data_IF_616061510768
#
_entry.id   IF_616061510768
#
_cell.length_a   1.000
_cell.length_b   1.000
_cell.length_c   1.000
_cell.angle_alpha   90.00
_cell.angle_beta   90.00
_cell.angle_gamma   90.00
#
_symmetry.space_group_name_H-M   'P 1'
#
loop_
_entity.id
_entity.type
_entity.pdbx_description
1 polymer ?
#
# COMPACT_ATOMS: atom_id res chain seq x y z
N UNK A 1 -58.16 -50.61 11.23
CA UNK A 1 -57.83 -49.29 10.64
C UNK A 1 -56.49 -49.23 11.72
N UNK A 2 -55.14 -49.72 11.57
CA UNK A 2 -54.51 -49.71 12.63
C UNK A 2 -54.18 -47.85 12.07
N UNK A 3 -53.77 -47.59 14.08
CA UNK A 3 -52.90 -45.79 13.64
C UNK A 3 -51.77 -46.49 14.22
N UNK A 4 -50.88 -46.54 13.03
CA UNK A 4 -49.38 -46.89 14.07
C UNK A 4 -49.13 -45.34 14.49
N UNK A 5 -48.57 -44.68 15.75
CA UNK A 5 -48.38 -44.03 16.07
C UNK A 5 -46.33 -44.40 16.08
N UNK A 6 -46.47 -43.39 15.33
CA UNK A 6 -44.47 -43.68 15.62
C UNK A 6 -43.86 -42.75 16.81
N UNK A 7 -43.35 -43.79 17.75
CA UNK A 7 -42.97 -43.17 18.97
C UNK A 7 -41.14 -42.47 18.60
N UNK A 8 -41.44 -41.43 18.17
CA UNK A 8 -39.64 -41.19 18.20
C UNK A 8 -38.78 -41.99 19.38
N UNK A 9 -37.81 -42.29 20.39
CA UNK A 9 -37.17 -42.59 20.63
C UNK A 9 -36.16 -41.25 21.15
N UNK A 10 -35.92 -40.90 22.60
CA UNK A 10 -34.81 -39.57 22.89
C UNK A 10 -34.01 -39.76 21.62
N UNK A 11 -33.20 -40.33 21.69
CA UNK A 11 -31.91 -41.03 20.37
C UNK A 11 -32.69 -40.88 19.07
N UNK A 12 -33.53 -41.36 18.89
CA UNK A 12 -33.88 -40.93 17.31
C UNK A 12 -34.10 -39.52 16.85
N UNK A 13 -34.13 -38.39 17.81
CA UNK A 13 -34.24 -37.14 17.72
C UNK A 13 -33.16 -36.39 17.39
N UNK A 14 -32.55 -36.90 18.66
CA UNK A 14 -31.25 -36.32 17.91
C UNK A 14 -30.26 -37.03 17.19
N UNK A 15 -30.63 -37.96 16.47
CA UNK A 15 -30.09 -38.38 14.95
C UNK A 15 -30.93 -37.96 13.93
N UNK A 16 -32.22 -37.62 14.10
CA UNK A 16 -32.59 -37.02 13.07
C UNK A 16 -32.49 -35.53 12.72
N UNK A 17 -31.93 -34.44 13.95
CA UNK A 17 -31.65 -33.03 14.08
C UNK A 17 -30.47 -33.16 13.29
N UNK A 18 -29.33 -34.40 14.00
CA UNK A 18 -27.89 -34.40 13.30
C UNK A 18 -28.04 -34.27 11.94
N UNK A 19 -28.64 -35.36 10.87
CA UNK A 19 -28.73 -35.39 9.88
C UNK A 19 -29.59 -34.19 8.93
N UNK A 20 -30.49 -33.87 10.14
CA UNK A 20 -30.91 -32.43 9.62
C UNK A 20 -29.78 -31.09 9.17
N UNK A 21 -29.11 -31.26 10.36
CA UNK A 21 -27.60 -30.31 10.26
C UNK A 21 -26.93 -30.42 9.30
N UNK A 22 -26.32 -31.82 8.70
CA UNK A 22 -25.83 -31.88 7.86
C UNK A 22 -26.14 -31.84 6.55
N UNK A 23 -27.57 -31.59 5.95
CA UNK A 23 -28.13 -32.00 5.10
C UNK A 23 -28.22 -30.09 4.51
N UNK A 24 -28.58 -29.20 5.75
CA UNK A 24 -28.44 -27.84 5.64
C UNK A 24 -26.98 -27.32 5.31
N UNK A 25 -25.90 -27.93 6.43
CA UNK A 25 -24.36 -27.69 5.65
C UNK A 25 -24.09 -28.20 4.35
N UNK A 26 -24.59 -28.98 4.11
CA UNK A 26 -24.11 -29.23 2.42
C UNK A 26 -24.86 -28.85 1.86
N UNK A 27 -26.34 -28.50 1.84
CA UNK A 27 -26.93 -27.54 0.96
C UNK A 27 -26.27 -26.26 0.68
N UNK A 28 -25.78 -25.50 2.08
CA UNK A 28 -24.99 -24.09 2.17
C UNK A 28 -23.90 -24.61 1.36
N UNK A 29 -23.26 -25.48 1.73
CA UNK A 29 -21.67 -25.67 0.53
C UNK A 29 -21.98 -25.81 -0.57
N UNK A 30 -23.40 -26.41 -1.05
CA UNK A 30 -23.52 -26.95 -2.25
C UNK A 30 -23.95 -25.03 -3.55
N UNK A 31 -24.96 -24.53 -2.62
CA UNK A 31 -25.55 -23.60 -3.15
C UNK A 31 -24.49 -22.37 -2.26
N UNK A 32 -23.45 -21.58 -2.55
CA UNK A 32 -23.14 -20.13 -2.19
C UNK A 32 -24.32 -19.41 -2.20
N UNK A 33 -24.78 -18.73 -1.22
CA UNK A 33 -25.04 -17.51 -1.37
C UNK A 33 -24.79 -16.14 -2.82
N UNK A 34 -25.21 -16.80 -3.86
CA UNK A 34 -24.44 -15.34 -4.60
C UNK A 34 -25.95 -14.54 -4.80
N UNK A 35 -25.68 -13.23 -4.59
CA UNK A 35 -26.60 -12.42 -4.21
C UNK A 35 -26.57 -12.07 -6.17
N UNK A 36 -27.99 -11.35 -6.23
CA UNK A 36 -28.37 -11.75 -7.90
C UNK A 36 -27.09 -10.32 -8.08
N UNK A 37 -25.94 -10.39 -9.04
CA UNK A 37 -25.13 -10.13 -10.00
C UNK A 37 -26.03 -9.26 -10.67
N UNK A 38 -26.48 -7.57 -10.88
CA UNK A 38 -27.10 -7.36 -11.38
C UNK A 38 -27.23 -6.99 -13.08
N UNK A 39 -28.02 -7.59 -13.77
CA UNK A 39 -27.82 -7.36 -15.06
C UNK A 39 -27.09 -7.00 -15.87
N UNK A 40 -26.12 -7.19 -16.20
CA UNK A 40 -25.18 -6.15 -17.27
C UNK A 40 -25.29 -5.39 -18.68
N UNK A 41 -26.74 -6.20 -18.79
CA UNK A 41 -27.08 -6.01 -20.13
C UNK A 41 -27.97 -4.73 -20.72
N UNK A 42 -27.77 -3.75 -20.23
CA UNK A 42 -28.70 -2.56 -20.29
C UNK A 42 -27.60 -0.93 -20.00
N UNK A 43 -26.46 -1.45 -21.33
CA UNK A 43 -25.61 -0.08 -21.51
C UNK A 43 -25.55 -0.43 -22.93
N UNK A 44 -26.71 0.33 -23.79
CA UNK A 44 -27.03 0.67 -25.10
C UNK A 44 -26.90 2.13 -24.89
N UNK A 45 -25.13 2.39 -25.80
CA UNK A 45 -24.60 3.64 -25.98
C UNK A 45 -25.67 4.52 -26.46
N UNK A 46 -25.59 6.05 -25.35
CA UNK A 46 -26.18 7.27 -25.44
C UNK A 46 -25.26 7.63 -24.89
N UNK A 47 -24.50 8.33 -25.43
CA UNK A 47 -23.79 9.53 -25.01
C UNK A 47 -24.70 10.94 -25.01
N UNK A 48 -25.26 10.73 -23.30
CA UNK A 48 -25.73 11.91 -22.67
C UNK A 48 -24.67 11.81 -21.83
N UNK A 49 -24.02 13.25 -21.48
CA UNK A 49 -23.69 13.86 -20.83
C UNK A 49 -24.65 13.95 -19.28
N UNK A 50 -24.65 12.93 -18.78
CA UNK A 50 -25.26 13.15 -17.00
C UNK A 50 -24.03 13.02 -15.90
N UNK A 51 -24.25 13.80 -15.02
CA UNK A 51 -23.12 13.64 -14.27
C UNK A 51 -23.47 12.39 -13.09
N UNK A 52 -22.08 11.81 -12.69
CA UNK A 52 -22.33 10.41 -12.06
C UNK A 52 -22.41 10.37 -11.28
N UNK A 53 -23.79 10.25 -10.42
CA UNK A 53 -24.11 10.62 -8.82
C UNK A 53 -24.20 8.85 -8.08
N UNK A 54 -22.61 8.52 -7.61
CA UNK A 54 -22.90 7.75 -6.54
C UNK A 54 -23.49 7.54 -5.94
N UNK A 55 -24.60 6.68 -5.37
CA UNK A 55 -25.02 6.36 -4.57
C UNK A 55 -24.70 5.54 -3.19
N UNK A 56 -23.63 6.06 -2.27
CA UNK A 56 -22.86 5.42 -1.31
C UNK A 56 -24.37 5.65 -0.33
N UNK A 57 -24.81 3.99 0.52
CA UNK A 57 -25.37 3.76 1.22
C UNK A 57 -24.69 4.10 2.37
N UNK A 58 -24.16 5.02 3.49
CA UNK A 58 -23.53 4.72 5.00
C UNK A 58 -24.91 4.13 6.08
N UNK A 59 -24.36 2.65 6.23
CA UNK A 59 -24.95 2.42 7.38
C UNK A 59 -24.58 3.27 8.74
N UNK A 60 -25.10 3.84 9.61
CA UNK A 60 -24.31 4.45 10.79
C UNK A 60 -25.45 3.05 11.51
N UNK A 61 -24.67 2.18 12.80
CA UNK A 61 -25.05 1.80 13.76
C UNK A 61 -25.23 2.58 15.12
N UNK A 62 -26.17 3.28 15.20
CA UNK A 62 -26.48 3.50 16.41
C UNK A 62 -26.85 2.46 17.71
N UNK A 63 -25.81 2.55 19.01
CA UNK A 63 -25.82 1.82 19.69
C UNK A 63 -27.15 1.77 20.21
N UNK A 64 -28.65 2.97 20.83
CA UNK A 64 -28.84 3.39 21.23
C UNK A 64 -30.38 3.18 20.77
N UNK A 65 -30.81 1.20 21.17
CA UNK A 65 -32.38 1.21 21.56
C UNK A 65 -33.22 1.52 20.46
N UNK A 66 -33.47 2.33 19.58
CA UNK A 66 -34.43 2.25 18.77
C UNK A 66 -33.76 2.17 16.86
N UNK A 67 -34.24 1.08 16.25
CA UNK A 67 -34.11 0.97 15.00
C UNK A 67 -35.11 1.79 14.26
N UNK A 68 -34.13 3.24 14.13
CA UNK A 68 -34.82 4.28 12.91
C UNK A 68 -33.73 4.10 11.81
N UNK A 69 -34.24 3.15 10.79
CA UNK A 69 -33.14 3.58 9.92
C UNK A 69 -33.82 4.81 8.83
N UNK A 70 -32.81 5.51 9.35
CA UNK A 70 -32.57 7.08 8.25
C UNK A 70 -31.82 6.93 7.20
N UNK A 71 -32.50 6.93 6.08
CA UNK A 71 -32.26 7.23 4.89
C UNK A 71 -31.80 8.57 4.69
N UNK A 72 -30.37 9.16 4.83
CA UNK A 72 -29.75 10.57 4.52
C UNK A 72 -28.89 10.19 3.33
N UNK A 73 -29.68 10.29 2.58
CA UNK A 73 -28.81 10.37 0.78
C UNK A 73 -27.76 11.49 1.04
N UNK A 74 -26.55 11.34 1.43
CA UNK A 74 -25.58 12.46 0.98
C UNK A 74 -25.31 12.62 -0.26
N UNK A 75 -25.89 13.31 -1.13
CA UNK A 75 -25.28 13.70 -2.65
C UNK A 75 -24.08 14.24 -2.75
N UNK A 76 -22.90 13.29 -2.74
CA UNK A 76 -21.90 13.73 -3.24
C UNK A 76 -21.51 14.04 -4.51
N UNK A 77 -21.08 15.43 -4.69
CA UNK A 77 -20.79 15.72 -5.87
C UNK A 77 -19.70 14.90 -6.14
N UNK A 78 -19.08 14.02 -6.73
CA UNK A 78 -18.06 13.64 -7.03
C UNK A 78 -17.84 14.42 -8.24
N UNK A 79 -16.88 15.51 -8.31
CA UNK A 79 -16.16 15.72 -9.03
C UNK A 79 -15.06 14.80 -9.77
N UNK A 80 -16.53 15.08 -11.24
CA UNK A 80 -15.82 13.99 -12.37
C UNK A 80 -13.90 14.06 -12.50
N UNK A 81 -13.58 12.56 -11.71
CA UNK A 81 -11.95 12.32 -11.93
C UNK A 81 -11.90 12.43 -13.15
N UNK A 82 -11.35 13.71 -13.95
CA UNK A 82 -10.61 13.66 -15.23
C UNK A 82 -9.46 12.78 -15.28
N UNK A 83 -10.06 11.53 -15.92
CA UNK A 83 -8.76 10.84 -15.91
C UNK A 83 -7.83 10.88 -16.89
N UNK A 84 -6.52 11.15 -16.57
CA UNK A 84 -5.36 12.03 -16.61
C UNK A 84 -5.29 11.03 -18.08
N UNK A 85 -4.91 11.84 -19.13
CA UNK A 85 -4.97 11.01 -20.53
C UNK A 85 -3.38 10.61 -20.40
N UNK A 86 -3.04 9.39 -21.08
CA UNK A 86 -2.06 8.68 -20.46
C UNK A 86 -1.53 8.69 -21.34
N UNK A 87 0.17 9.05 -21.80
CA UNK A 87 0.86 9.22 -22.90
C UNK A 87 2.20 8.41 -22.02
N UNK A 88 3.00 8.32 -23.20
CA UNK A 88 3.99 7.94 -22.84
C UNK A 88 5.09 8.89 -23.54
N UNK A 89 6.00 9.31 -21.94
CA UNK A 89 7.03 10.35 -22.28
C UNK A 89 7.43 10.41 -23.53
N UNK A 90 8.23 11.28 -24.49
CA UNK A 90 9.24 11.47 -25.81
C UNK A 90 10.39 11.64 -25.29
N UNK A 91 10.62 11.83 -23.77
CA UNK A 91 12.01 12.03 -23.40
C UNK A 91 11.91 11.71 -22.19
N UNK A 92 13.05 10.88 -21.52
CA UNK A 92 12.89 10.86 -20.09
C UNK A 92 12.66 11.52 -18.70
N UNK A 93 12.02 11.26 -18.23
CA UNK A 93 11.65 12.43 -17.06
C UNK A 93 12.61 11.93 -15.88
N UNK A 94 12.91 13.39 -15.39
CA UNK A 94 13.72 13.56 -14.15
C UNK A 94 12.72 12.78 -13.17
N UNK A 95 13.37 11.78 -12.49
CA UNK A 95 12.29 10.78 -11.50
C UNK A 95 12.44 11.61 -10.11
N UNK A 96 13.10 12.28 -9.45
CA UNK A 96 12.85 13.24 -8.19
C UNK A 96 12.39 14.28 -8.35
N UNK A 97 12.08 15.30 -9.45
CA UNK A 97 11.43 16.26 -9.98
C UNK A 97 9.89 15.87 -9.75
N UNK A 98 9.31 14.91 -10.41
CA UNK A 98 8.34 14.58 -10.19
C UNK A 98 7.25 14.78 -9.63
N UNK A 99 5.82 15.34 -10.07
CA UNK A 99 4.81 14.96 -9.17
C UNK A 99 3.72 13.66 -9.16
N UNK A 100 2.78 13.86 -8.36
CA UNK A 100 1.72 12.77 -8.32
C UNK A 100 0.97 12.63 -9.48
N UNK A 101 0.70 13.55 -9.73
CA UNK A 101 -0.13 14.28 -11.20
C UNK A 101 0.81 13.99 -12.37
N UNK A 102 1.84 14.03 -12.37
CA UNK A 102 2.35 13.55 -13.43
C UNK A 102 2.93 12.31 -13.75
N UNK A 103 3.09 11.82 -12.43
CA UNK A 103 3.53 10.21 -11.94
C UNK A 103 2.04 9.47 -13.21
N UNK A 104 0.63 9.85 -12.34
CA UNK A 104 -0.22 8.99 -12.84
C UNK A 104 -0.58 9.28 -14.44
N UNK A 105 -0.12 10.09 -14.93
CA UNK A 105 -0.41 10.55 -16.69
C UNK A 105 0.30 9.40 -17.34
N UNK A 106 1.22 8.43 -16.72
CA UNK A 106 2.24 7.67 -17.58
C UNK A 106 1.36 6.32 -17.41
N UNK A 107 1.49 5.71 -18.56
CA UNK A 107 0.88 4.23 -19.15
C UNK A 107 1.34 2.87 -18.16
N UNK A 108 0.73 2.65 -17.44
CA UNK A 108 1.07 1.56 -16.15
C UNK A 108 1.22 2.09 -14.66
N UNK A 109 0.94 3.55 -14.49
CA UNK A 109 0.92 4.10 -12.83
C UNK A 109 -0.24 4.49 -12.71
N UNK A 110 -0.90 4.03 -11.78
CA UNK A 110 -1.81 4.26 -11.12
C UNK A 110 -1.58 5.57 -10.31
N UNK A 111 -2.96 5.84 -9.71
CA UNK A 111 -2.45 6.83 -8.39
C UNK A 111 -2.13 5.90 -6.53
N UNK A 112 -2.31 4.49 -6.74
CA UNK A 112 -1.47 4.04 -5.78
C UNK A 112 -0.42 3.70 -5.69
N UNK A 113 0.30 3.71 -7.26
CA UNK A 113 2.25 3.12 -7.76
C UNK A 113 2.53 4.39 -7.18
N UNK A 114 1.76 5.59 -8.08
CA UNK A 114 2.44 7.35 -7.60
C UNK A 114 2.78 7.74 -6.45
N UNK A 115 1.88 7.14 -5.37
CA UNK A 115 2.02 7.09 -3.93
C UNK A 115 2.90 6.20 -3.37
N UNK A 116 3.54 5.33 -3.95
CA UNK A 116 4.50 4.16 -3.44
C UNK A 116 5.85 5.13 -3.85
N UNK A 117 6.07 5.23 -5.03
CA UNK A 117 6.85 6.40 -5.71
C UNK A 117 7.27 7.41 -4.31
N UNK A 118 6.35 7.83 -4.56
CA UNK A 118 6.82 9.56 -3.51
C UNK A 118 7.09 8.92 -2.46
N UNK A 119 6.44 8.22 -1.75
CA UNK A 119 6.43 7.94 -0.44
C UNK A 119 7.83 7.04 0.12
N UNK A 120 8.51 5.99 -1.10
CA UNK A 120 9.74 5.71 -1.05
C UNK A 120 10.98 6.58 -1.53
N UNK A 121 10.79 7.55 -2.14
CA UNK A 121 11.38 8.19 -2.21
C UNK A 121 11.30 9.63 -1.42
N UNK A 122 10.49 9.74 -0.89
CA UNK A 122 11.05 10.84 0.47
C UNK A 122 11.67 9.66 1.73
N UNK A 123 11.01 8.63 1.83
CA UNK A 123 12.33 8.04 2.76
C UNK A 123 13.63 7.97 2.11
N UNK A 124 13.56 7.66 0.99
CA UNK A 124 15.26 7.35 0.92
C UNK A 124 15.87 9.21 0.73
N UNK A 125 15.33 10.15 0.72
CA UNK A 125 15.46 11.39 0.72
C UNK A 125 15.93 11.54 -0.91
N UNK A 126 15.53 10.95 -1.82
CA UNK A 126 15.68 11.16 -3.01
C UNK A 126 16.18 9.86 -3.76
N UNK A 127 15.91 10.17 -4.61
CA UNK A 127 16.45 8.37 -5.35
C UNK A 127 18.18 8.88 -6.25
N UNK A 128 19.16 8.03 -5.74
CA UNK A 128 20.31 8.04 -6.02
C UNK A 128 20.13 6.97 -7.58
N UNK A 129 19.83 6.02 -7.95
CA UNK A 129 19.61 5.40 -8.65
C UNK A 129 18.25 4.57 -9.50
N UNK A 130 17.91 4.72 -10.61
CA UNK A 130 16.59 4.12 -11.19
C UNK A 130 16.58 2.70 -10.84
N UNK A 131 17.61 1.61 -10.53
CA UNK A 131 17.31 0.27 -10.05
C UNK A 131 16.64 0.43 -8.48
N UNK A 132 16.18 1.54 -7.91
CA UNK A 132 15.87 1.60 -6.94
C UNK A 132 14.12 1.65 -6.98
N UNK A 133 14.20 1.68 -7.90
CA UNK A 133 12.50 1.70 -8.34
C UNK A 133 11.91 0.25 -8.25
N UNK A 134 12.61 -0.86 -8.71
CA UNK A 134 12.78 -2.30 -8.80
C UNK A 134 12.02 -2.77 -7.17
N UNK A 135 12.45 -1.75 -6.27
CA UNK A 135 12.29 -2.06 -4.80
C UNK A 135 10.18 -2.12 -4.48
N UNK A 136 10.02 -1.13 -5.44
CA UNK A 136 8.67 -0.80 -5.23
C UNK A 136 7.89 -2.03 -5.53
N UNK A 137 7.29 -2.86 -4.91
CA UNK A 137 6.35 -4.08 -5.00
C UNK A 137 5.38 -3.59 -5.80
N UNK A 138 4.72 -4.51 -7.61
CA UNK A 138 4.05 -4.16 -8.50
C UNK A 138 4.71 -2.92 -9.12
N UNK A 139 5.72 -2.38 -9.47
CA UNK A 139 6.11 -1.77 -10.22
C UNK A 139 6.77 -2.58 -11.77
N UNK A 140 6.67 -2.48 -12.87
CA UNK A 140 6.85 -3.30 -14.03
C UNK A 140 7.82 -2.33 -14.13
N UNK A 141 9.39 -3.16 -14.43
CA UNK A 141 10.59 -2.84 -15.21
C UNK A 141 10.66 -2.27 -16.14
N UNK A 142 9.57 -2.25 -17.30
CA UNK A 142 9.64 -1.45 -18.25
C UNK A 142 9.49 0.02 -17.84
N UNK A 143 8.81 0.48 -17.13
CA UNK A 143 8.62 1.75 -16.79
C UNK A 143 10.25 2.28 -16.25
N UNK A 144 11.01 1.66 -16.31
CA UNK A 144 12.57 2.19 -15.63
C UNK A 144 12.63 3.04 -16.81
N UNK A 145 12.82 2.79 -18.08
CA UNK A 145 13.66 3.81 -18.96
C UNK A 145 12.89 4.78 -19.47
N UNK A 146 11.67 5.11 -18.87
CA UNK A 146 11.30 6.51 -19.13
C UNK A 146 11.61 7.61 -17.87
N UNK A 147 12.60 7.03 -17.02
CA UNK A 147 13.08 7.92 -16.03
C UNK A 147 14.19 8.11 -15.85
N UNK A 148 15.02 9.25 -15.71
CA UNK A 148 16.77 9.79 -15.50
C UNK A 148 16.62 10.09 -14.13
N UNK A 149 17.90 10.02 -13.71
CA UNK A 149 18.04 10.80 -12.14
C UNK A 149 19.52 11.49 -12.84
N UNK A 150 19.21 12.90 -12.83
CA UNK A 150 20.28 13.76 -12.72
C UNK A 150 20.73 14.29 -11.24
N UNK A 151 22.09 15.29 -11.12
CA UNK A 151 22.19 16.15 -9.87
C UNK A 151 21.53 17.28 -10.12
N UNK A 152 20.57 17.60 -10.36
CA UNK A 152 20.02 18.83 -10.30
C UNK A 152 19.24 19.33 -9.20
N UNK A 153 18.78 18.19 -8.58
CA UNK A 153 18.39 17.90 -7.12
C UNK A 153 18.96 17.05 -6.56
N UNK A 154 19.13 17.71 -5.28
CA UNK A 154 20.58 17.27 -4.20
C UNK A 154 19.56 16.35 -3.66
N UNK A 155 20.20 14.79 -3.42
CA UNK A 155 19.62 14.01 -2.29
C UNK A 155 19.83 14.53 -0.89
N UNK A 156 18.30 14.42 0.09
CA UNK A 156 18.54 14.44 1.45
C UNK A 156 19.23 13.47 1.78
N UNK A 157 21.02 13.83 2.42
CA UNK A 157 21.37 13.26 3.49
C UNK A 157 21.12 13.07 4.77
N UNK A 158 21.77 12.09 5.53
CA UNK A 158 21.35 11.93 6.90
C UNK A 158 22.67 11.74 7.44
N UNK A 159 22.51 13.05 8.14
CA UNK A 159 23.89 13.47 9.24
C UNK A 159 24.52 12.64 10.12
N UNK A 160 25.27 11.66 10.14
CA UNK A 160 25.31 9.94 10.27
C UNK A 160 25.75 10.46 11.88
N UNK A 161 26.55 11.75 12.22
CA UNK A 161 27.18 12.27 13.46
C UNK A 161 26.07 12.97 14.42
N UNK A 162 24.92 13.08 14.09
CA UNK A 162 23.34 13.57 14.82
C UNK A 162 22.38 13.31 14.84
N UNK A 163 22.02 12.70 13.88
CA UNK A 163 20.43 11.34 13.50
C UNK A 163 20.62 10.59 14.90
N UNK A 164 19.41 10.85 15.16
CA UNK A 164 18.81 10.13 16.31
C UNK A 164 18.63 8.43 15.70
N UNK A 165 18.68 7.47 16.75
CA UNK A 165 18.13 6.13 16.27
C UNK A 165 16.73 5.78 15.26
N UNK A 166 15.83 6.90 16.26
CA UNK A 166 14.58 6.80 15.23
C UNK A 166 14.58 7.19 13.94
N UNK A 167 15.62 8.61 13.63
CA UNK A 167 15.97 9.51 12.69
C UNK A 167 16.58 8.32 11.43
N UNK A 168 17.44 7.56 11.93
CA UNK A 168 18.16 6.99 10.84
C UNK A 168 17.37 5.54 10.41
N UNK A 169 16.30 4.80 11.12
CA UNK A 169 15.82 3.99 11.07
C UNK A 169 14.27 4.22 10.22
N UNK A 170 14.37 5.49 9.79
CA UNK A 170 13.45 5.85 8.46
C UNK A 170 13.93 5.41 7.10
N UNK A 171 15.23 5.55 7.64
CA UNK A 171 15.65 5.14 5.61
C UNK A 171 15.58 3.56 5.57
N UNK A 172 15.18 3.71 4.43
CA UNK A 172 14.52 1.90 3.76
C UNK A 172 16.18 1.32 3.91
N UNK A 173 17.00 1.27 3.82
CA UNK A 173 18.64 0.77 4.09
C UNK A 173 19.12 0.88 5.34
N UNK A 174 18.49 1.36 6.33
CA UNK A 174 18.96 1.33 7.69
C UNK A 174 18.30 0.51 8.58
N UNK A 175 18.66 -0.66 9.31
CA UNK A 175 17.66 -1.51 10.13
C UNK A 175 17.90 -0.87 11.73
N UNK A 176 17.68 -1.89 12.34
CA UNK A 176 17.25 -1.12 13.92
C UNK A 176 19.51 -2.01 14.91
N UNK A 177 19.56 -2.93 13.78
CA UNK A 177 20.95 -3.34 14.20
C UNK A 177 21.84 -1.91 13.93
N UNK A 178 21.74 -1.75 12.52
CA UNK A 178 22.73 -0.86 11.83
C UNK A 178 22.43 0.84 12.34
N UNK A 179 21.56 1.20 13.09
CA UNK A 179 20.81 2.30 13.64
C UNK A 179 21.65 2.11 14.79
N UNK A 180 21.83 0.82 15.66
CA UNK A 180 22.00 1.26 17.07
C UNK A 180 23.43 0.98 16.97
N UNK A 181 24.21 0.63 16.11
CA UNK A 181 25.41 0.08 16.02
C UNK A 181 25.98 1.49 16.05
N UNK A 182 25.65 2.12 15.03
CA UNK A 182 25.68 3.95 14.71
C UNK A 182 25.60 4.72 15.63
N UNK A 183 24.80 5.03 16.69
CA UNK A 183 24.57 5.37 18.17
C UNK A 183 25.52 4.84 19.08
N UNK A 184 25.44 3.65 19.29
CA UNK A 184 26.80 3.07 20.22
C UNK A 184 27.95 3.42 19.99
N UNK A 185 28.69 3.83 18.35
CA UNK A 185 29.78 3.67 18.37
C UNK A 185 30.00 5.09 18.54
N UNK A 186 29.17 6.05 18.50
CA UNK A 186 29.17 7.61 18.50
C UNK A 186 29.58 8.11 20.02
N UNK A 187 28.67 7.00 20.71
CA UNK A 187 28.72 6.81 22.21
C UNK A 187 30.07 6.72 22.70
N UNK A 188 30.46 5.44 22.83
CA UNK A 188 31.88 5.15 22.61
C UNK A 188 32.84 5.74 22.52
N UNK A 189 33.54 6.01 20.81
CA UNK A 189 34.43 6.14 20.02
C UNK A 189 34.24 7.68 19.36
N UNK A 190 33.21 8.19 19.53
CA UNK A 190 33.38 9.57 19.48
C UNK A 190 32.48 9.56 18.18
N UNK A 191 32.81 10.93 17.23
CA UNK A 191 32.44 11.14 15.86
C UNK A 191 33.01 9.55 14.56
N UNK A 192 32.26 9.53 13.78
CA UNK A 192 32.16 8.43 12.85
C UNK A 192 32.91 9.73 11.64
N UNK A 193 33.89 9.68 10.85
CA UNK A 193 34.48 10.50 10.08
C UNK A 193 34.72 9.75 8.77
N UNK A 194 34.10 8.55 8.09
CA UNK A 194 34.03 8.47 7.19
C UNK A 194 33.20 6.94 7.11
N UNK A 195 32.97 6.18 5.59
CA UNK A 195 32.12 5.05 5.93
C UNK A 195 33.35 3.74 5.97
N UNK A 196 34.57 4.30 5.94
CA UNK A 196 35.65 3.11 6.67
C UNK A 196 35.21 2.87 7.92
N UNK A 197 34.87 3.58 9.06
CA UNK A 197 34.70 3.25 9.96
C UNK A 197 33.30 2.41 10.20
N UNK A 198 32.65 2.75 9.57
CA UNK A 198 31.18 1.80 9.21
C UNK A 198 31.34 0.29 8.80
N UNK A 199 32.14 -0.10 7.68
CA UNK A 199 32.92 -1.00 7.56
C UNK A 199 33.40 -1.80 8.44
N UNK A 200 34.18 -1.44 9.48
CA UNK A 200 34.51 -2.03 10.55
C UNK A 200 33.24 -2.74 11.35
N UNK A 201 32.19 -2.33 11.68
CA UNK A 201 31.24 -2.97 12.11
C UNK A 201 30.29 -3.82 11.27
N UNK A 202 30.29 -4.97 12.39
CA UNK A 202 29.73 -6.69 11.89
C UNK A 202 28.14 -6.19 11.71
N UNK A 203 27.61 -5.26 11.45
CA UNK A 203 26.20 -4.77 10.75
C UNK A 203 25.93 -4.13 9.53
N UNK A 204 27.03 -4.01 9.06
CA UNK A 204 27.27 -3.64 8.01
C UNK A 204 28.10 -4.12 6.96
N UNK A 205 27.47 -4.64 5.91
CA UNK A 205 27.69 -5.27 4.84
C UNK A 205 28.75 -4.07 3.86
N UNK A 206 29.26 -4.68 2.89
CA UNK A 206 30.04 -4.21 1.45
C UNK A 206 28.63 -3.62 1.28
N UNK A 207 27.71 -4.08 0.27
CA UNK A 207 26.92 -4.24 -0.01
C UNK A 207 25.57 -2.83 0.42
N UNK A 208 25.47 -2.78 2.00
CA UNK A 208 24.99 -2.21 2.67
C UNK A 208 25.55 -1.14 2.06
N UNK A 209 26.98 -0.70 2.59
CA UNK A 209 27.25 0.81 2.64
C UNK A 209 27.36 1.26 0.80
N UNK A 210 27.48 0.13 -0.19
CA UNK A 210 27.38 0.79 -1.41
C UNK A 210 26.11 1.77 -1.64
N UNK A 211 25.22 0.76 -0.80
CA UNK A 211 23.61 1.72 -1.24
C UNK A 211 23.43 2.53 -0.50
N UNK A 212 24.08 3.07 0.66
CA UNK A 212 23.87 3.52 1.90
C UNK A 212 24.57 4.94 1.63
N UNK A 213 26.49 4.56 1.26
CA UNK A 213 27.12 6.09 0.85
C UNK A 213 26.31 7.37 0.37
N UNK A 214 25.55 7.11 -0.77
CA UNK A 214 24.80 8.55 -1.09
C UNK A 214 24.38 9.16 -0.35
N UNK A 215 23.20 8.41 0.64
CA UNK A 215 22.76 9.25 1.85
C UNK A 215 23.30 9.40 2.67
N UNK A 216 24.68 9.41 2.94
CA UNK A 216 25.22 9.43 4.46
C UNK A 216 26.02 11.11 4.60
N UNK A 217 25.93 11.49 5.16
CA UNK A 217 26.98 13.09 5.78
C UNK A 217 27.67 12.82 6.69
N UNK A 218 28.70 12.86 6.60
CA UNK A 218 30.15 12.77 7.97
C UNK A 218 30.53 14.16 8.36
N UNK A 219 29.56 14.93 7.62
CA UNK A 219 30.12 16.38 7.96
C UNK A 219 30.00 16.35 9.49
N UNK A 220 30.85 17.26 9.82
CA UNK A 220 31.12 18.02 11.39
C UNK A 220 30.58 19.25 11.36
N UNK A 221 29.73 19.95 11.71
CA UNK A 221 29.52 21.76 11.72
C UNK A 221 30.07 21.57 12.63
N UNK A 222 31.31 22.29 12.47
CA UNK A 222 31.81 23.30 14.19
C UNK A 222 30.77 24.19 15.16
#
# INVERSE_FOLDING_TARGET
MSKDHFYFNRNDRIVALILLSIIIIVNIIRNPWNPPVPDESVFTDSLVHTPDTFRRTVYIRDTVRRKWYVWDTVRVEVKSLQYAVKSRPMEPLELNALDSAELVRLPGIGPATAMKIIRYRERLGGYSGISQLAEIEGLPDSLMEWFIITDTIPIRQIQVNRATLAELRRHPYIDFYQARAIVEYRGERGVIKGPEQLSFMEEFTAQDLERLLPYLDFSQYQ
#
